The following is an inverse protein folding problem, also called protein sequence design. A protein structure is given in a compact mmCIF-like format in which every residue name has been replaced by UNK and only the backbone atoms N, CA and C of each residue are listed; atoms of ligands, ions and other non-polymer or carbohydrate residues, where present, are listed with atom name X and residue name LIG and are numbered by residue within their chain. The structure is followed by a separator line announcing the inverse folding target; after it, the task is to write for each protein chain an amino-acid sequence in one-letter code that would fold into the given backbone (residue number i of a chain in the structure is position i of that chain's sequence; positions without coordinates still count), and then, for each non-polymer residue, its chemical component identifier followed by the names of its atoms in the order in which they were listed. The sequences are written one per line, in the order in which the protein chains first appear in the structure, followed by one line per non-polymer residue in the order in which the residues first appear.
data_IF_324340233447
#
_entry.id   IF_324340233447
#
_cell.length_a   1.000
_cell.length_b   1.000
_cell.length_c   1.000
_cell.angle_alpha   90.00
_cell.angle_beta   90.00
_cell.angle_gamma   90.00
#
_symmetry.space_group_name_H-M   'P 1'
#
loop_
_entity.id
_entity.type
_entity.pdbx_description
1 polymer ?
#
# COMPACT_ATOMS: atom_id res chain seq x y z
N UNK A 1 -20.61 25.57 29.13
CA UNK A 1 -19.69 24.22 28.73
C UNK A 1 -19.73 24.08 26.99
N UNK A 2 -18.64 24.03 26.52
CA UNK A 2 -18.78 24.16 24.65
C UNK A 2 -19.17 22.83 24.45
N UNK A 3 -19.77 22.13 23.92
CA UNK A 3 -20.51 21.14 23.22
C UNK A 3 -19.28 20.26 22.63
N UNK A 4 -18.68 19.03 23.37
CA UNK A 4 -18.35 18.06 22.22
C UNK A 4 -18.58 18.06 21.04
N UNK A 5 -18.06 18.61 19.66
CA UNK A 5 -18.68 18.81 18.03
C UNK A 5 -18.48 17.06 18.18
N UNK A 6 -20.34 17.06 17.78
CA UNK A 6 -20.01 15.48 17.31
C UNK A 6 -19.59 14.52 16.01
N UNK A 7 -18.66 13.68 16.35
CA UNK A 7 -17.46 12.84 15.60
C UNK A 7 -18.53 12.92 14.08
N UNK A 8 -17.86 14.07 13.33
CA UNK A 8 -18.11 14.01 11.96
C UNK A 8 -18.11 12.44 11.38
N UNK A 9 -18.78 11.96 10.47
CA UNK A 9 -19.42 10.58 10.21
C UNK A 9 -17.77 10.23 9.05
N UNK A 10 -17.15 9.35 10.26
CA UNK A 10 -15.57 8.78 9.91
C UNK A 10 -15.92 7.91 8.66
N UNK A 11 -15.36 8.02 7.94
CA UNK A 11 -15.25 7.05 6.74
C UNK A 11 -14.76 6.10 7.42
N UNK A 12 -15.27 5.04 7.50
CA UNK A 12 -14.82 3.29 8.31
C UNK A 12 -13.94 2.92 7.41
N UNK A 13 -14.06 3.42 5.79
CA UNK A 13 -12.80 2.43 4.91
C UNK A 13 -12.23 3.87 4.48
N UNK A 14 -10.53 3.08 4.74
CA UNK A 14 -9.32 3.68 3.83
C UNK A 14 -9.93 3.20 2.20
N UNK A 15 -9.62 4.53 1.68
CA UNK A 15 -9.95 4.31 0.02
C UNK A 15 -7.98 4.14 -0.30
N UNK A 16 -7.63 3.27 -1.06
CA UNK A 16 -6.35 3.48 -1.11
C UNK A 16 -6.35 3.99 -2.57
N UNK A 17 -7.30 4.30 -3.52
CA UNK A 17 -7.45 4.73 -4.82
C UNK A 17 -8.98 5.31 -5.19
N UNK A 18 -8.40 6.83 -5.62
CA UNK A 18 -9.83 7.35 -6.05
C UNK A 18 -10.15 7.31 -7.47
N UNK A 19 -9.36 6.49 -8.30
CA UNK A 19 -10.04 6.04 -9.92
C UNK A 19 -10.52 4.74 -9.67
N UNK A 20 -11.25 5.01 -10.92
CA UNK A 20 -11.34 3.29 -11.55
C UNK A 20 -10.10 2.36 -11.91
N UNK A 21 -10.09 1.47 -11.28
CA UNK A 21 -8.89 0.68 -11.58
C UNK A 21 -9.28 0.21 -12.53
N UNK A 22 -8.53 -0.51 -13.39
CA UNK A 22 -8.19 -1.53 -15.12
C UNK A 22 -7.56 -2.65 -14.47
N UNK A 23 -8.24 -3.40 -14.64
CA UNK A 23 -7.87 -5.19 -14.65
C UNK A 23 -7.07 -5.28 -15.40
N UNK A 24 -5.79 -6.34 -14.89
CA UNK A 24 -5.12 -6.60 -16.17
C UNK A 24 -4.18 -8.22 -15.68
N UNK A 25 -4.28 -9.19 -16.70
CA UNK A 25 -3.77 -10.22 -16.35
C UNK A 25 -1.90 -10.28 -16.44
N UNK A 26 -1.27 -10.96 -15.30
CA UNK A 26 -0.17 -10.59 -15.22
C UNK A 26 0.47 -11.46 -16.21
N UNK A 27 1.45 -11.15 -17.25
CA UNK A 27 2.41 -11.55 -18.10
C UNK A 27 3.98 -11.79 -17.92
N UNK A 28 4.01 -11.12 -17.63
CA UNK A 28 5.77 -11.22 -17.22
C UNK A 28 6.31 -10.16 -15.74
N UNK A 29 7.45 -9.67 -14.87
CA UNK A 29 7.81 -8.71 -14.69
C UNK A 29 9.04 -8.69 -14.79
N UNK A 30 9.57 -7.27 -15.91
CA UNK A 30 10.95 -7.68 -16.57
C UNK A 30 11.85 -7.09 -15.24
N UNK A 31 11.72 -6.59 -14.37
CA UNK A 31 12.52 -6.12 -13.37
C UNK A 31 11.84 -5.83 -12.12
N UNK A 32 11.88 -5.65 -10.85
CA UNK A 32 11.85 -5.47 -9.14
C UNK A 32 10.86 -3.96 -9.62
N UNK A 33 10.91 -2.96 -10.64
CA UNK A 33 9.55 -2.29 -10.81
C UNK A 33 8.85 -2.03 -11.70
N UNK A 34 9.05 -3.09 -12.88
CA UNK A 34 8.05 -2.92 -13.96
C UNK A 34 7.15 -4.38 -14.01
N UNK A 35 5.98 -4.55 -14.24
CA UNK A 35 5.41 -5.55 -14.58
C UNK A 35 4.83 -5.43 -16.35
N UNK A 36 4.84 -6.46 -16.89
CA UNK A 36 4.02 -6.22 -18.05
C UNK A 36 2.55 -7.12 -18.04
N UNK A 37 1.25 -6.67 -18.65
CA UNK A 37 0.01 -7.07 -18.30
C UNK A 37 -0.93 -7.23 -19.63
N UNK A 38 -1.76 -8.14 -19.66
CA UNK A 38 -2.79 -7.63 -20.57
C UNK A 38 -4.06 -7.15 -20.01
N UNK A 39 -4.78 -6.28 -20.55
CA UNK A 39 -5.94 -5.70 -20.40
C UNK A 39 -7.05 -5.89 -21.76
N UNK A 40 -8.24 -5.44 -21.09
CA UNK A 40 -9.36 -5.35 -22.56
C UNK A 40 -8.78 -4.55 -23.71
N UNK A 41 -8.11 -3.63 -23.60
CA UNK A 41 -7.21 -2.46 -24.66
C UNK A 41 -6.09 -3.19 -24.80
N UNK A 42 -5.23 -4.14 -24.64
CA UNK A 42 -3.93 -4.52 -25.05
C UNK A 42 -3.08 -5.01 -23.92
N UNK A 43 -1.85 -4.86 -24.30
CA UNK A 43 -0.54 -5.00 -23.62
C UNK A 43 -0.47 -3.76 -23.32
N UNK A 44 -0.11 -3.36 -21.67
CA UNK A 44 0.45 -1.87 -21.20
C UNK A 44 1.63 -2.88 -20.05
N UNK A 45 2.55 -1.70 -20.27
CA UNK A 45 3.23 -1.54 -19.02
C UNK A 45 2.96 -0.97 -17.98
N UNK A 46 3.24 -1.48 -16.99
CA UNK A 46 3.12 -0.53 -15.25
C UNK A 46 4.51 -0.98 -14.59
N UNK A 47 4.75 0.70 -13.98
CA UNK A 47 5.06 0.37 -12.79
C UNK A 47 4.46 -0.47 -11.83
N UNK A 48 5.46 -1.05 -10.94
CA UNK A 48 4.90 -1.60 -9.23
C UNK A 48 6.00 -1.31 -8.32
N UNK A 49 5.36 -0.54 -7.49
CA UNK A 49 6.29 0.20 -6.36
C UNK A 49 5.90 -1.06 -5.08
N UNK A 50 6.89 -1.64 -5.46
CA UNK A 50 6.96 -2.95 -4.38
C UNK A 50 8.20 -3.66 -4.77
N UNK A 51 9.29 -3.44 -4.24
CA UNK A 51 11.03 -4.13 -4.89
C UNK A 51 10.59 -5.66 -4.30
N UNK A 52 9.65 -6.29 -3.30
CA UNK A 52 9.63 -7.46 -2.80
C UNK A 52 9.54 -8.84 -3.86
N UNK A 53 10.22 -9.76 -3.94
CA UNK A 53 9.51 -10.87 -4.39
C UNK A 53 8.70 -11.17 -5.26
N UNK A 54 7.44 -11.42 -4.63
CA UNK A 54 6.14 -11.51 -4.81
C UNK A 54 5.57 -12.79 -6.03
N UNK A 55 7.07 -13.61 -5.15
CA UNK A 55 6.05 -14.58 -6.58
C UNK A 55 5.33 -15.68 -6.42
N UNK A 56 4.77 -15.69 -5.01
CA UNK A 56 3.67 -16.26 -4.53
C UNK A 56 2.42 -15.41 -5.22
N UNK A 57 2.24 -14.31 -5.26
CA UNK A 57 1.31 -13.55 -5.66
C UNK A 57 1.09 -12.98 -7.71
N UNK A 58 2.32 -12.88 -8.00
CA UNK A 58 2.43 -12.49 -9.65
C UNK A 58 2.50 -14.21 -10.10
N UNK A 59 1.76 -14.61 -9.71
CA UNK A 59 1.94 -16.47 -10.85
C UNK A 59 1.41 -15.50 -12.10
N UNK A 60 2.02 -16.98 -13.39
CA UNK A 60 1.05 -16.75 -14.69
C UNK A 60 -0.45 -16.48 -14.19
N UNK A 61 -1.20 -15.47 -15.22
CA UNK A 61 -2.58 -15.76 -15.33
C UNK A 61 -3.46 -14.31 -13.68
N UNK A 62 -2.51 -13.95 -12.69
CA UNK A 62 -3.10 -13.26 -11.78
C UNK A 62 -3.11 -12.01 -11.93
N UNK A 63 -4.37 -12.14 -11.42
CA UNK A 63 -5.35 -10.72 -11.88
C UNK A 63 -4.61 -9.41 -11.28
N UNK A 64 -4.11 -8.58 -12.11
CA UNK A 64 -3.45 -7.46 -11.23
C UNK A 64 -4.48 -6.19 -11.16
N UNK A 65 -4.64 -5.66 -9.93
CA UNK A 65 -5.65 -3.81 -10.41
C UNK A 65 -4.58 -2.67 -10.66
N UNK A 66 -4.98 -2.04 -11.78
CA UNK A 66 -3.86 -0.94 -12.73
C UNK A 66 -4.51 0.24 -12.30
N UNK A 67 -3.67 1.87 -11.61
CA UNK A 67 -4.25 2.51 -11.73
C UNK A 67 -4.03 3.66 -13.22
N UNK A 68 -4.32 4.06 -14.03
CA UNK A 68 -4.01 4.70 -14.82
C UNK A 68 -2.84 6.20 -14.19
N UNK A 69 -1.60 6.30 -14.46
CA UNK A 69 -0.68 7.20 -14.44
C UNK A 69 -1.11 8.42 -15.47
N UNK A 70 -0.99 9.09 -13.99
CA UNK A 70 -0.88 10.71 -14.72
C UNK A 70 0.15 11.19 -15.52
N UNK A 71 -0.41 11.49 -16.88
CA UNK A 71 1.23 11.45 -17.90
C UNK A 71 2.10 12.81 -17.13
N UNK A 72 3.50 12.40 -16.67
CA UNK A 72 4.31 13.47 -16.33
C UNK A 72 5.27 12.86 -17.08
N UNK A 73 6.25 13.99 -17.72
CA UNK A 73 7.34 13.84 -18.26
C UNK A 73 8.42 13.10 -17.34
N UNK A 74 9.68 12.16 -18.41
CA UNK A 74 10.14 11.03 -17.48
C UNK A 74 9.61 10.06 -16.93
N UNK A 75 8.21 9.92 -16.92
CA UNK A 75 7.60 8.54 -16.92
C UNK A 75 7.14 7.58 -18.16
N UNK A 76 7.99 6.42 -17.53
CA UNK A 76 8.01 5.31 -19.21
C UNK A 76 6.70 4.55 -19.34
N UNK A 77 5.69 4.22 -18.13
CA UNK A 77 4.86 3.48 -18.12
C UNK A 77 3.81 4.23 -17.44
N UNK A 78 2.59 4.07 -18.45
CA UNK A 78 1.00 4.71 -18.41
C UNK A 78 0.77 4.00 -17.39
N UNK A 79 0.55 3.30 -16.10
CA UNK A 79 0.04 2.75 -15.57
C UNK A 79 0.82 2.35 -14.49
N UNK A 80 0.59 2.50 -13.17
CA UNK A 80 0.60 1.66 -11.73
C UNK A 80 0.01 0.24 -10.85
N UNK A 81 0.52 -0.70 -10.93
CA UNK A 81 0.24 -1.49 -9.99
C UNK A 81 -0.07 -1.18 -8.92
N UNK A 82 -1.66 -1.39 -8.10
CA UNK A 82 -2.11 -1.08 -7.41
C UNK A 82 -2.34 -2.72 -6.14
N UNK A 83 -3.05 -3.09 -6.83
CA UNK A 83 -2.97 -4.33 -6.35
C UNK A 83 -2.99 -6.05 -6.63
N UNK A 84 -3.13 -7.04 -6.43
CA UNK A 84 -3.14 -8.22 -7.25
C UNK A 84 -4.41 -9.31 -6.32
N UNK A 85 -5.30 -9.74 -7.01
CA UNK A 85 -6.41 -10.43 -6.71
C UNK A 85 -5.66 -11.70 -6.68
N UNK A 86 -6.59 -12.73 -5.31
CA UNK A 86 -5.94 -13.51 -5.28
C UNK A 86 -6.91 -15.09 -5.37
N UNK A 87 -6.58 -16.57 -5.50
CA UNK A 87 -7.80 -17.30 -6.26
C UNK A 87 -8.73 -17.34 -4.78
N UNK A 88 -8.25 -17.09 -3.64
CA UNK A 88 -9.07 -17.19 -2.58
C UNK A 88 -9.41 -16.21 -1.91
N UNK A 89 -9.75 -15.22 -2.75
CA UNK A 89 -10.71 -14.25 -2.71
C UNK A 89 -9.81 -12.61 -2.50
N UNK A 90 -9.07 -12.79 -0.87
CA UNK A 90 -8.50 -11.11 -1.00
C UNK A 90 -7.85 -10.57 -1.89
N UNK A 91 -7.97 -9.00 -1.77
CA UNK A 91 -7.26 -8.37 -2.76
C UNK A 91 -5.75 -7.74 -1.94
N UNK A 92 -4.51 -8.41 -2.51
CA UNK A 92 -3.44 -7.63 -1.46
C UNK A 92 -2.75 -6.65 -2.53
N UNK A 93 -2.60 -5.80 -1.59
CA UNK A 93 -2.26 -4.58 -1.92
C UNK A 93 -0.75 -4.95 -1.77
N UNK A 94 -0.20 -4.62 -3.41
CA UNK A 94 1.17 -3.71 -3.55
C UNK A 94 1.58 -2.81 -3.53
N UNK A 95 1.02 -2.18 -3.57
CA UNK A 95 1.59 -0.24 -3.82
C UNK A 95 2.24 -0.33 -1.73
N UNK A 96 3.90 -0.15 -1.93
CA UNK A 96 3.89 -0.14 -0.27
C UNK A 96 4.16 1.27 -0.32
N UNK A 97 4.42 2.58 -1.09
CA UNK A 97 4.02 3.73 -0.16
C UNK A 97 2.19 3.83 0.04
N UNK A 98 1.38 3.15 -0.28
CA UNK A 98 0.05 3.65 -0.26
C UNK A 98 -0.86 2.51 1.46
N UNK A 99 0.42 1.25 1.88
CA UNK A 99 0.19 1.00 2.80
C UNK A 99 0.57 1.97 3.84
N UNK A 100 1.42 3.05 3.97
CA UNK A 100 1.51 3.70 4.57
C UNK A 100 1.10 4.23 4.74
N UNK A 101 0.53 5.30 3.56
CA UNK A 101 -0.65 6.03 3.77
C UNK A 101 -2.60 5.65 4.56
N UNK A 102 -2.38 4.44 4.24
CA UNK A 102 -3.87 3.54 5.17
C UNK A 102 -2.81 3.66 6.71
N UNK A 103 -1.47 2.89 7.09
CA UNK A 103 -1.65 3.03 8.20
C UNK A 103 -1.35 4.33 9.16
N UNK A 104 -0.99 5.47 8.41
CA UNK A 104 -1.42 6.71 9.00
C UNK A 104 -2.73 7.48 8.75
N UNK A 105 -3.53 6.97 7.84
CA UNK A 105 -5.04 7.34 7.80
C UNK A 105 -5.50 6.38 9.58
N UNK A 106 -5.30 5.08 10.08
CA UNK A 106 -5.50 4.42 10.86
C UNK A 106 -4.79 5.02 12.32
N UNK A 107 -3.44 5.94 12.08
CA UNK A 107 -2.96 6.60 13.45
C UNK A 107 -3.95 7.51 13.61
N UNK A 108 -4.15 8.55 12.57
CA UNK A 108 -5.02 9.48 12.68
C UNK A 108 -5.76 9.56 13.21
N UNK A 109 -6.53 8.33 13.49
CA UNK A 109 -8.25 8.44 13.66
C UNK A 109 -7.89 7.24 15.30
N UNK A 110 -6.96 7.47 15.66
CA UNK A 110 -7.02 6.06 16.78
C UNK A 110 -7.22 4.58 16.73
N UNK A 111 -7.01 4.29 15.30
CA UNK A 111 -7.88 2.72 15.32
C UNK A 111 -6.89 1.53 15.30
N UNK A 112 -5.51 2.64 15.47
CA UNK A 112 -4.85 1.25 16.39
C UNK A 112 -4.54 0.88 17.84
N UNK A 113 -4.71 -0.51 17.88
CA UNK A 113 -4.91 -0.79 19.95
C UNK A 113 -3.74 -0.49 20.36
N UNK A 114 -3.86 0.44 21.59
CA UNK A 114 -2.47 0.74 22.53
C UNK A 114 -2.01 1.84 21.58
N UNK A 115 -2.03 2.78 20.78
CA UNK A 115 -1.94 3.68 20.16
C UNK A 115 -3.03 4.54 19.93
N UNK A 116 -3.92 4.83 20.89
CA UNK A 116 -4.88 5.24 20.32
C UNK A 116 -5.18 6.91 20.69
N UNK A 117 -4.13 7.21 21.35
CA UNK A 117 -3.71 8.74 21.92
C UNK A 117 -2.40 8.99 21.16
N UNK A 118 -1.84 8.17 20.52
CA UNK A 118 -0.35 8.53 19.60
C UNK A 118 -0.63 9.38 18.31
N UNK A 119 0.08 10.69 18.47
CA UNK A 119 0.25 11.42 16.88
C UNK A 119 0.86 10.73 16.01
N UNK A 120 0.95 11.52 14.93
CA UNK A 120 2.05 11.34 13.84
C UNK A 120 2.73 12.39 14.19
N UNK A 121 4.05 12.93 14.63
CA UNK A 121 4.97 14.01 14.63
C UNK A 121 5.60 14.43 13.30
N UNK A 122 6.34 13.30 12.22
CA UNK A 122 6.66 13.67 10.94
C UNK A 122 6.50 12.23 10.37
N UNK A 123 6.37 12.43 8.85
CA UNK A 123 7.03 10.87 7.89
C UNK A 123 8.11 10.83 7.73
N UNK A 124 8.58 9.70 6.69
CA UNK A 124 9.96 9.70 6.46
C UNK A 124 11.17 10.21 7.29
N UNK A 125 11.55 9.81 8.30
CA UNK A 125 12.37 10.39 9.37
C UNK A 125 13.50 9.56 9.46
N UNK A 126 14.69 10.69 8.75
CA UNK A 126 16.25 9.91 8.58
C UNK A 126 16.46 9.63 10.18
N UNK A 127 17.32 8.42 10.34
CA UNK A 127 18.01 8.12 11.59
C UNK A 127 19.14 7.28 11.11
N UNK A 128 20.35 8.51 11.64
CA UNK A 128 21.55 7.94 10.92
C UNK A 128 21.31 7.57 9.01
N UNK A 129 21.34 6.53 8.64
CA UNK A 129 21.64 6.06 7.38
C UNK A 129 20.25 5.58 6.72
N UNK A 130 19.31 5.47 7.54
CA UNK A 130 18.43 5.11 7.36
C UNK A 130 17.16 5.99 7.08
N UNK A 131 15.58 5.13 7.11
CA UNK A 131 14.33 6.04 7.27
C UNK A 131 13.50 5.35 8.18
N UNK A 132 12.44 5.78 9.23
CA UNK A 132 11.41 5.39 9.66
C UNK A 132 10.25 6.36 8.85
N UNK A 133 9.25 5.26 8.65
CA UNK A 133 8.20 5.98 7.82
C UNK A 133 7.03 6.60 9.12
N UNK A 134 7.22 6.54 9.97
CA UNK A 134 7.13 7.31 10.68
C UNK A 134 7.38 7.70 12.43
N UNK A 135 7.36 8.84 12.89
CA UNK A 135 7.65 9.36 13.95
C UNK A 135 6.78 10.02 14.99
N UNK A 136 6.12 9.19 16.16
CA UNK A 136 5.10 8.89 16.95
C UNK A 136 5.08 9.69 17.76
N UNK A 137 4.24 10.53 18.75
CA UNK A 137 4.52 10.79 19.99
C UNK A 137 2.99 10.35 20.77
N UNK A 138 2.89 9.27 22.00
CA UNK A 138 2.46 8.77 22.65
C UNK A 138 2.49 9.32 24.07
N UNK A 139 1.82 8.97 25.11
CA UNK A 139 1.70 9.39 26.44
C UNK A 139 3.11 8.82 27.12
N UNK A 140 3.82 8.02 26.69
CA UNK A 140 5.39 7.85 27.76
C UNK A 140 6.21 8.37 26.36
N UNK A 141 6.50 9.57 25.48
CA UNK A 141 7.57 9.97 24.82
C UNK A 141 6.82 9.64 23.28
N UNK A 142 8.08 9.81 22.56
CA UNK A 142 7.95 9.84 21.48
C UNK A 142 8.80 8.69 20.82
N UNK A 143 8.66 7.69 19.37
CA UNK A 143 9.01 6.72 19.05
C UNK A 143 8.90 6.55 17.70
N UNK A 144 10.00 6.53 16.87
CA UNK A 144 10.07 5.48 15.50
C UNK A 144 8.87 4.65 15.03
N UNK A 145 8.67 5.08 14.28
CA UNK A 145 7.42 3.35 13.32
C UNK A 145 8.09 3.10 11.99
N UNK A 146 8.25 1.75 11.80
CA UNK A 146 8.31 1.25 10.31
C UNK A 146 6.81 0.34 10.07
N UNK A 147 6.13 0.85 8.90
CA UNK A 147 5.22 -0.07 8.07
C UNK A 147 5.79 -1.76 7.10
N UNK A 148 5.39 -2.42 7.22
CA UNK A 148 5.89 -3.68 6.83
C UNK A 148 4.12 -4.21 5.95
N UNK A 149 4.80 -4.18 4.58
CA UNK A 149 3.40 -5.21 3.75
C UNK A 149 3.82 -6.73 3.83
N UNK A 150 2.99 -7.23 4.82
CA UNK A 150 3.20 -8.57 4.32
C UNK A 150 2.71 -9.08 3.45
N UNK A 151 2.97 -9.63 2.36
CA UNK A 151 2.25 -10.03 1.05
C UNK A 151 2.57 -11.41 1.24
N UNK A 152 3.59 -12.46 1.96
CA UNK A 152 3.36 -13.16 1.95
C UNK A 152 2.06 -14.16 2.51
N UNK A 153 1.76 -14.79 2.41
CA UNK A 153 0.66 -15.70 3.31
C UNK A 153 0.05 -16.96 3.31
N UNK A 154 -0.25 -17.97 3.89
CA UNK A 154 -1.01 -19.06 4.02
C UNK A 154 -2.77 -18.86 4.32
N UNK A 155 -3.04 -19.59 4.72
CA UNK A 155 -4.96 -19.81 5.02
C UNK A 155 -5.11 -18.66 6.63
N UNK A 156 -4.20 -18.68 6.97
CA UNK A 156 -4.35 -18.13 8.52
C UNK A 156 -3.08 -17.20 8.92
N UNK A 157 -2.48 -17.06 8.05
CA UNK A 157 -0.95 -16.41 8.73
C UNK A 157 -0.55 -15.15 7.55
N UNK A 158 -0.40 -14.02 7.92
CA UNK A 158 0.69 -13.11 6.73
C UNK A 158 2.07 -13.17 7.00
N UNK A 159 3.18 -13.19 6.48
CA UNK A 159 4.30 -13.34 7.09
C UNK A 159 5.17 -12.30 6.30
N UNK A 160 6.11 -11.56 6.94
CA UNK A 160 7.44 -11.09 6.24
C UNK A 160 8.43 -11.22 7.03
N UNK A 161 9.86 -10.80 6.24
CA UNK A 161 10.14 -10.72 4.49
C UNK A 161 9.38 -11.77 3.62
N UNK A 162 9.92 -11.77 2.48
CA UNK A 162 9.66 -13.00 1.32
C UNK A 162 11.02 -12.99 0.84
N UNK A 163 11.47 -12.90 1.61
CA UNK A 163 13.68 -12.89 1.30
C UNK A 163 14.49 -13.01 2.55
#
# INVERSE_FOLDING_TARGET
MKGTPAPATRETLYRASLSTLVPARFLSRPNRFKVVGETAFGTVEAYLPNPGRLWELLLPEARMLLERSAQREGRSTGYTVIAVETSQGPVVMLHTHRANDAAGWLLDRGMIPGWENARVVRREVAFGGSRFDFLLEGPAGTFPVEVKSCTLFGERMAMFPDA
#
